data_IF_796639945342
#
_entry.id   IF_796639945342
#
_cell.length_a   1.000
_cell.length_b   1.000
_cell.length_c   1.000
_cell.angle_alpha   90.00
_cell.angle_beta   90.00
_cell.angle_gamma   90.00
#
_symmetry.space_group_name_H-M   'P 1'
#
loop_
_entity.id
_entity.type
_entity.pdbx_description
1 polymer ?
#
# COMPACT_ATOMS: atom_id res chain seq x y z
N UNK A 1 18.03 -14.45 -1.50
CA UNK A 1 18.26 -13.59 -2.80
C UNK A 1 16.74 -13.27 -3.26
N UNK A 2 16.36 -14.12 -3.99
CA UNK A 2 15.38 -13.96 -4.43
C UNK A 2 13.67 -14.20 -3.91
N UNK A 3 14.36 -14.64 -3.03
CA UNK A 3 13.12 -14.99 -1.93
C UNK A 3 12.78 -13.69 -1.09
N UNK A 4 14.25 -12.80 -0.58
CA UNK A 4 13.80 -11.95 0.45
C UNK A 4 13.26 -10.50 -0.72
N UNK A 5 13.20 -10.70 -2.31
CA UNK A 5 12.21 -9.85 -3.00
C UNK A 5 10.92 -10.52 -3.08
N UNK A 6 10.48 -11.78 -2.83
CA UNK A 6 9.37 -12.13 -3.10
C UNK A 6 9.17 -11.96 -1.19
N UNK A 7 9.63 -11.77 -0.46
CA UNK A 7 8.73 -11.36 1.41
C UNK A 7 8.84 -10.18 0.80
N UNK A 8 9.27 -9.07 -0.07
CA UNK A 8 9.02 -7.66 0.46
C UNK A 8 8.06 -7.79 -0.63
N UNK A 9 7.64 -7.92 -1.44
CA UNK A 9 7.05 -7.76 -2.09
C UNK A 9 5.22 -8.15 -1.35
N UNK A 10 5.25 -9.50 -0.35
CA UNK A 10 4.33 -9.54 0.53
C UNK A 10 3.91 -8.88 1.78
N UNK A 11 5.00 -7.84 2.02
CA UNK A 11 5.01 -6.83 3.11
C UNK A 11 3.95 -5.76 2.97
N UNK A 12 5.03 -5.37 1.47
CA UNK A 12 4.27 -4.57 0.89
C UNK A 12 2.17 -4.20 0.32
N UNK A 13 2.58 -5.61 0.17
CA UNK A 13 0.93 -6.15 -0.16
C UNK A 13 -0.13 -6.26 0.82
N UNK A 14 0.72 -6.37 1.92
CA UNK A 14 0.10 -6.06 3.35
C UNK A 14 -0.50 -4.96 3.71
N UNK A 15 1.06 -3.98 3.70
CA UNK A 15 1.03 -2.63 4.07
C UNK A 15 -0.38 -1.91 3.66
N UNK A 16 0.12 -2.03 1.91
CA UNK A 16 -0.96 -1.45 1.63
C UNK A 16 -2.12 -1.65 1.43
N UNK A 17 -2.89 -2.90 1.78
CA UNK A 17 -4.14 -3.34 2.07
C UNK A 17 -4.36 -2.64 3.30
N UNK A 18 -3.43 -2.51 4.14
CA UNK A 18 -3.59 -2.25 5.82
C UNK A 18 -4.19 -0.48 5.51
N UNK A 19 -3.54 -0.33 4.68
CA UNK A 19 -3.62 1.81 4.52
C UNK A 19 -4.93 2.23 4.07
N UNK A 20 -5.35 1.06 3.17
CA UNK A 20 -6.57 1.07 2.31
C UNK A 20 -7.67 0.88 3.35
N UNK A 21 -7.68 -0.27 4.16
CA UNK A 21 -8.96 -0.38 5.30
C UNK A 21 -8.79 0.72 6.19
N UNK A 22 -7.57 1.45 6.80
CA UNK A 22 -7.48 2.80 7.38
C UNK A 22 -8.20 3.80 6.83
N UNK A 23 -7.83 3.85 5.16
CA UNK A 23 -8.35 4.89 4.86
C UNK A 23 -9.80 5.42 5.13
N UNK A 24 -10.40 4.17 4.34
CA UNK A 24 -11.73 3.40 4.73
C UNK A 24 -12.46 4.13 5.51
N UNK A 25 -11.78 3.45 6.67
CA UNK A 25 -12.48 3.90 8.04
C UNK A 25 -12.44 5.35 8.46
N UNK A 26 -11.08 5.92 8.03
CA UNK A 26 -11.12 6.96 8.46
C UNK A 26 -12.09 8.42 7.28
N UNK A 27 -12.89 7.81 6.35
CA UNK A 27 -13.59 8.27 5.75
C UNK A 27 -14.99 8.12 5.69
N UNK A 28 -15.30 6.91 6.08
CA UNK A 28 -16.44 6.93 7.04
C UNK A 28 -16.73 7.42 8.38
N UNK A 29 -15.49 7.89 8.81
CA UNK A 29 -15.72 8.62 10.18
C UNK A 29 -15.54 10.25 10.10
N UNK A 30 -15.34 10.35 8.33
CA UNK A 30 -15.28 11.57 8.02
C UNK A 30 -14.05 12.68 8.59
N UNK A 31 -13.04 11.47 9.26
CA UNK A 31 -11.17 12.65 9.48
C UNK A 31 -11.09 11.95 8.04
N UNK A 32 -10.93 13.60 7.36
CA UNK A 32 -10.30 13.54 5.91
C UNK A 32 -9.03 14.09 6.45
N UNK A 33 -8.51 14.18 7.02
CA UNK A 33 -6.90 14.91 7.03
C UNK A 33 -6.04 13.64 7.44
N UNK A 34 -7.03 12.59 8.38
CA UNK A 34 -5.97 11.40 8.15
C UNK A 34 -6.74 10.34 7.07
N UNK A 35 -7.67 10.86 6.40
CA UNK A 35 -7.70 10.07 5.55
C UNK A 35 -6.97 9.56 4.35
N UNK A 36 -6.45 10.97 4.11
CA UNK A 36 -5.33 11.66 3.10
C UNK A 36 -3.83 10.70 3.32
N UNK A 37 -3.96 11.09 5.01
CA UNK A 37 -2.64 10.53 4.89
C UNK A 37 -2.41 8.70 4.78
N UNK A 38 -3.19 8.14 4.77
CA UNK A 38 -3.33 7.00 4.83
C UNK A 38 -3.39 6.44 3.50
N UNK A 39 -4.12 6.90 2.67
CA UNK A 39 -4.24 7.09 1.42
C UNK A 39 -2.96 7.43 0.49
N UNK A 40 -1.98 8.49 1.03
CA UNK A 40 -0.91 8.25 0.54
C UNK A 40 0.01 7.67 1.26
N UNK A 41 -0.27 7.16 2.19
CA UNK A 41 0.72 5.85 2.77
C UNK A 41 0.46 4.55 2.17
N UNK A 42 -0.53 4.69 1.08
CA UNK A 42 -1.27 3.29 0.38
C UNK A 42 -0.32 3.44 -0.98
N UNK A 43 -0.44 5.07 -1.39
CA UNK A 43 -0.05 5.60 -2.64
C UNK A 43 1.54 4.92 -3.09
N UNK A 44 2.25 5.23 -1.68
CA UNK A 44 3.71 4.99 -1.62
C UNK A 44 4.01 3.32 -1.86
N UNK A 45 3.09 2.80 -0.82
CA UNK A 45 3.38 1.05 -1.03
C UNK A 45 3.10 0.49 -2.27
N UNK A 46 1.97 0.82 -3.01
CA UNK A 46 2.17 0.81 -4.16
C UNK A 46 2.80 0.77 -5.55
N UNK A 47 3.12 2.22 -5.21
CA UNK A 47 4.30 2.32 -6.10
C UNK A 47 5.29 1.71 -6.16
N UNK A 48 5.49 1.38 -4.84
CA UNK A 48 6.73 -0.19 -4.79
C UNK A 48 6.62 -0.72 -5.55
N UNK A 49 5.54 -1.50 -5.44
CA UNK A 49 4.85 -2.48 -5.79
C UNK A 49 5.10 -2.56 -7.54
N UNK A 50 4.94 -1.77 -7.81
CA UNK A 50 5.05 -1.50 -9.40
C UNK A 50 6.45 -1.56 -9.72
N UNK A 51 7.18 -1.11 -8.91
CA UNK A 51 8.84 -1.17 -9.33
C UNK A 51 9.21 -2.68 -9.61
N UNK A 52 8.41 -3.39 -8.22
CA UNK A 52 8.38 -5.04 -8.32
C UNK A 52 8.36 -5.81 -9.52
N UNK A 53 6.97 -5.17 -10.24
CA UNK A 53 6.28 -6.08 -11.16
C UNK A 53 7.05 -5.59 -12.47
N UNK A 54 7.14 -7.24 -13.13
CA UNK A 54 7.86 -6.98 -13.96
C UNK A 54 6.80 -6.23 -15.42
N UNK A 55 7.93 -5.43 -16.43
CA UNK A 55 7.02 -4.53 -17.35
C UNK A 55 6.89 -5.62 -18.22
N UNK A 56 7.30 -6.49 -18.96
CA UNK A 56 7.08 -6.98 -19.90
C UNK A 56 5.88 -8.49 -19.37
N UNK A 57 4.26 -8.25 -19.50
CA UNK A 57 3.50 -9.70 -19.23
C UNK A 57 2.84 -10.02 -20.15
#
# INVERSE_FOLDING_TARGET
MKQDEVLDYADLLIRARRNLREFESAMNNRQFAEAHEWIMNAFVDIRLLTHLTPDKI
#
